data_IF_720660234091
#
_entry.id   IF_720660234091
#
_cell.length_a   1.000
_cell.length_b   1.000
_cell.length_c   1.000
_cell.angle_alpha   90.00
_cell.angle_beta   90.00
_cell.angle_gamma   90.00
#
_symmetry.space_group_name_H-M   'P 1'
#
loop_
_entity.id
_entity.type
_entity.pdbx_description
1 polymer ?
#
# COMPACT_ATOMS: atom_id res chain seq x y z
N UNK A 1 14.66 -9.79 -8.04
CA UNK A 1 14.09 -8.97 -7.57
C UNK A 1 12.41 -8.90 -7.43
N UNK A 2 11.84 -9.79 -8.16
CA UNK A 2 11.08 -10.41 -7.88
C UNK A 2 10.42 -11.62 -7.01
N UNK A 3 11.33 -12.40 -6.94
CA UNK A 3 11.41 -13.13 -5.82
C UNK A 3 11.53 -12.39 -4.43
N UNK A 4 12.47 -11.86 -4.45
CA UNK A 4 12.76 -11.02 -3.21
C UNK A 4 11.29 -10.50 -2.51
N UNK A 5 10.98 -9.32 -3.46
CA UNK A 5 9.29 -8.97 -3.65
C UNK A 5 8.29 -10.31 -2.82
N UNK A 6 8.27 -10.82 -3.25
CA UNK A 6 7.47 -11.69 -3.16
C UNK A 6 7.93 -12.38 -1.46
N UNK A 7 9.02 -12.96 -1.21
CA UNK A 7 9.01 -13.24 -0.23
C UNK A 7 9.26 -11.95 0.99
N UNK A 8 9.53 -10.99 0.96
CA UNK A 8 8.66 -9.84 1.94
C UNK A 8 7.50 -9.55 2.12
N UNK A 9 6.59 -9.86 1.09
CA UNK A 9 4.90 -9.66 1.09
C UNK A 9 4.57 -11.05 2.00
N UNK A 10 5.27 -12.02 2.00
CA UNK A 10 4.88 -13.43 3.27
C UNK A 10 5.42 -13.27 4.56
N UNK A 11 5.59 -12.07 4.83
CA UNK A 11 6.45 -11.53 6.13
C UNK A 11 4.83 -11.31 6.83
N UNK A 12 4.91 -11.13 8.17
CA UNK A 12 3.92 -10.44 9.10
C UNK A 12 4.20 -8.80 8.89
N UNK A 13 2.86 -8.35 8.93
CA UNK A 13 2.54 -6.87 8.06
C UNK A 13 2.74 -6.02 9.93
N UNK A 14 3.74 -5.23 8.91
CA UNK A 14 4.10 -4.44 10.11
C UNK A 14 3.28 -2.99 10.71
N UNK A 15 3.12 -2.75 11.78
CA UNK A 15 2.59 -1.48 12.15
C UNK A 15 3.17 -0.23 11.64
N UNK A 16 2.73 0.56 10.92
CA UNK A 16 3.03 1.68 10.29
C UNK A 16 2.77 2.66 11.20
N UNK A 17 2.43 2.60 12.37
CA UNK A 17 2.14 4.04 13.45
C UNK A 17 3.74 3.82 14.02
N UNK A 18 4.21 2.98 14.71
CA UNK A 18 5.19 2.30 15.28
C UNK A 18 6.74 2.67 14.09
N UNK A 19 6.52 2.64 13.07
CA UNK A 19 7.25 3.39 11.60
C UNK A 19 7.27 4.55 11.94
N UNK A 20 6.37 5.31 11.48
CA UNK A 20 5.83 6.67 11.38
C UNK A 20 6.94 7.66 12.91
N UNK A 21 7.08 6.60 14.31
CA UNK A 21 7.73 7.69 15.13
C UNK A 21 9.23 7.48 14.90
N UNK A 22 9.81 6.65 14.23
CA UNK A 22 10.91 5.99 13.30
C UNK A 22 11.52 6.96 12.38
N UNK A 23 10.51 7.44 11.44
CA UNK A 23 10.50 8.34 10.25
C UNK A 23 11.36 9.43 10.46
N UNK A 24 11.38 10.08 11.85
CA UNK A 24 11.99 11.58 12.19
C UNK A 24 13.63 11.25 12.47
N UNK A 25 14.00 10.00 11.66
CA UNK A 25 15.94 9.36 11.83
C UNK A 25 16.18 9.52 10.41
N UNK A 26 17.28 9.32 9.91
CA UNK A 26 17.64 9.15 8.60
C UNK A 26 16.70 8.25 7.78
N UNK A 27 16.12 8.49 6.87
CA UNK A 27 15.56 7.62 5.89
C UNK A 27 16.55 6.17 5.55
N UNK A 28 16.13 5.04 6.17
CA UNK A 28 16.53 3.97 6.06
C UNK A 28 16.33 3.26 5.07
N UNK A 29 17.36 2.47 4.61
CA UNK A 29 17.50 1.99 3.16
C UNK A 29 15.95 1.33 2.25
N UNK A 30 15.46 1.67 1.36
CA UNK A 30 14.05 1.46 0.87
C UNK A 30 13.55 0.24 0.61
N UNK A 31 12.66 -0.35 1.59
CA UNK A 31 12.19 -1.14 1.74
C UNK A 31 11.30 -1.70 0.75
N UNK A 32 10.83 -3.27 0.60
CA UNK A 32 9.56 -3.47 0.24
C UNK A 32 8.99 -4.61 1.86
N UNK A 33 8.08 -4.44 1.72
CA UNK A 33 7.18 -4.99 2.77
C UNK A 33 5.53 -4.54 3.48
N UNK A 34 5.07 -5.68 3.88
CA UNK A 34 3.53 -5.64 4.26
C UNK A 34 3.32 -4.85 5.35
N UNK A 35 2.15 -4.13 5.58
CA UNK A 35 2.04 -3.04 6.71
C UNK A 35 0.77 -3.25 7.20
N UNK A 36 0.43 -3.02 8.52
CA UNK A 36 -0.92 -3.35 8.60
C UNK A 36 -1.98 -1.89 8.46
N UNK A 37 -3.46 -2.29 8.19
CA UNK A 37 -4.20 -1.63 7.49
C UNK A 37 -4.36 -0.09 8.30
N UNK A 38 -3.70 0.86 7.26
CA UNK A 38 -3.78 1.84 7.80
C UNK A 38 -5.30 3.07 6.94
N UNK A 39 -5.49 4.05 7.47
CA UNK A 39 -6.48 4.72 7.11
C UNK A 39 -5.73 5.89 5.67
N UNK A 40 -6.36 5.51 4.89
CA UNK A 40 -5.60 6.60 4.00
C UNK A 40 -6.60 7.41 2.54
N UNK A 41 -6.30 8.75 2.57
CA UNK A 41 -7.18 9.00 1.55
C UNK A 41 -7.03 8.65 -0.07
N UNK A 42 -7.66 8.07 -0.45
CA UNK A 42 -7.77 7.50 -2.00
C UNK A 42 -7.70 9.27 -3.06
N UNK A 43 -6.20 8.96 -3.52
CA UNK A 43 -6.32 10.19 -4.59
C UNK A 43 -6.58 9.47 -5.78
N UNK A 44 -7.12 9.73 -6.56
CA UNK A 44 -7.55 9.60 -8.23
C UNK A 44 -5.91 9.99 -8.91
N UNK A 45 -5.80 11.09 -9.07
CA UNK A 45 -4.89 11.78 -10.11
C UNK A 45 -3.45 11.37 -9.66
N UNK A 46 -3.21 11.13 -8.05
CA UNK A 46 -1.58 10.44 -8.04
C UNK A 46 -1.85 8.88 -7.72
N UNK A 47 -2.79 8.62 -8.57
CA UNK A 47 -2.65 6.16 -8.49
C UNK A 47 -2.04 6.20 -10.07
N UNK A 48 -1.50 5.23 -9.70
CA UNK A 48 -1.23 4.32 -10.70
C UNK A 48 -2.13 3.07 -11.01
N UNK A 49 -2.24 2.94 -12.29
CA UNK A 49 -3.67 1.69 -12.32
C UNK A 49 -2.56 0.86 -13.33
N UNK A 50 -2.60 -0.54 -12.97
CA UNK A 50 -1.59 -1.81 -13.65
C UNK A 50 -3.12 -2.36 -14.38
N UNK A 51 -2.78 -2.18 -15.95
CA UNK A 51 -4.04 -3.31 -16.50
C UNK A 51 -4.23 -2.81 -18.07
N UNK A 52 -5.53 -3.35 -18.08
CA UNK A 52 -6.70 -4.30 -18.00
C UNK A 52 -6.68 -5.58 -17.86
N UNK A 53 -7.13 -6.06 -16.14
CA UNK A 53 -6.91 -7.25 -16.58
C UNK A 53 -8.41 -7.76 -16.23
N UNK A 54 -8.86 -8.96 -17.03
CA UNK A 54 -9.99 -9.39 -16.79
C UNK A 54 -10.09 -10.31 -15.21
N UNK A 55 -11.54 -9.91 -14.05
CA UNK A 55 -11.63 -10.64 -13.05
C UNK A 55 -13.09 -10.85 -13.49
N UNK A 56 -13.23 -11.81 -12.37
CA UNK A 56 -14.95 -12.61 -12.94
C UNK A 56 -14.94 -11.91 -11.29
N UNK A 57 -16.25 -11.32 -10.98
CA UNK A 57 -17.20 -10.94 -9.58
C UNK A 57 -18.53 -11.49 -10.31
N UNK A 58 -19.08 -12.29 -8.85
CA UNK A 58 -20.54 -13.24 -8.99
C UNK A 58 -20.50 -13.53 -10.58
N UNK A 59 -19.87 -14.20 -10.99
CA UNK A 59 -20.16 -14.83 -12.85
C UNK A 59 -20.18 -13.62 -13.66
N UNK A 60 -20.05 -12.51 -13.83
CA UNK A 60 -19.78 -11.64 -15.11
C UNK A 60 -18.19 -11.16 -14.72
N UNK A 61 -17.51 -11.38 -15.88
CA UNK A 61 -16.22 -10.76 -15.95
C UNK A 61 -16.38 -9.36 -17.00
N UNK A 62 -15.50 -8.67 -15.48
CA UNK A 62 -15.53 -7.55 -15.98
C UNK A 62 -13.82 -6.85 -16.35
N UNK A 63 -13.11 -5.85 -17.00
CA UNK A 63 -11.75 -6.11 -16.79
C UNK A 63 -11.76 -4.71 -15.85
N UNK A 64 -10.83 -5.38 -15.23
CA UNK A 64 -10.46 -4.38 -14.33
C UNK A 64 -9.02 -3.75 -14.24
N UNK A 65 -8.55 -2.88 -12.89
CA UNK A 65 -7.15 -2.23 -13.02
C UNK A 65 -6.59 -2.65 -11.13
N UNK A 66 -5.52 -2.98 -11.06
CA UNK A 66 -4.78 -2.94 -9.84
C UNK A 66 -4.48 -1.47 -9.38
N UNK A 67 -4.92 -0.79 -8.66
CA UNK A 67 -3.90 0.38 -8.35
C UNK A 67 -3.29 0.65 -7.18
N UNK A 68 -2.10 1.23 -7.58
CA UNK A 68 -0.99 1.81 -6.31
C UNK A 68 -1.19 2.76 -6.23
N UNK A 69 -2.13 3.36 -4.97
CA UNK A 69 -1.91 4.84 -4.49
C UNK A 69 -0.77 4.95 -3.49
N UNK A 70 -0.40 5.76 -3.58
CA UNK A 70 0.59 7.04 -2.27
C UNK A 70 0.08 6.92 -1.07
N UNK A 71 0.17 6.38 0.19
CA UNK A 71 -0.78 6.81 1.40
C UNK A 71 0.18 7.99 1.75
N UNK A 72 -0.67 8.77 1.76
CA UNK A 72 -1.00 10.15 1.81
C UNK A 72 -0.94 9.73 3.74
N UNK A 73 -0.37 10.46 4.71
CA UNK A 73 -0.50 10.96 6.26
C UNK A 73 -1.72 11.83 6.02
N UNK A 74 -3.06 11.57 7.08
CA UNK A 74 -4.39 12.37 7.12
C UNK A 74 -3.43 13.34 7.94
N UNK A 75 -3.19 15.02 7.54
CA UNK A 75 -2.88 16.06 8.63
C UNK A 75 -4.41 16.10 9.40
N UNK A 76 -4.04 15.69 10.63
CA UNK A 76 -5.85 16.18 12.03
C UNK A 76 -6.74 14.45 11.75
N UNK A 77 -5.78 13.35 12.17
CA UNK A 77 -6.66 12.31 12.63
C UNK A 77 -6.50 12.34 13.96
N UNK A 78 -7.29 12.63 15.15
CA UNK A 78 -7.67 12.88 16.57
C UNK A 78 -7.78 11.66 16.96
N UNK A 79 -7.40 10.65 16.37
CA UNK A 79 -7.40 9.33 16.93
C UNK A 79 -5.55 8.72 17.51
N UNK A 80 -4.87 10.16 17.62
CA UNK A 80 -3.71 10.22 17.89
C UNK A 80 -3.74 9.46 19.48
#
# INVERSE_FOLDING_TARGET
MLEFRRSRLGLEPLDLTSISSSLNEEPGPLEFRRVLLCEGVFNDSNSIYVGPRSRSISGVTENGYYVITPLMPVPDNPAR
#
